data_IF_753106615779
#
_entry.id   IF_753106615779
#
_cell.length_a   1.000
_cell.length_b   1.000
_cell.length_c   1.000
_cell.angle_alpha   90.00
_cell.angle_beta   90.00
_cell.angle_gamma   90.00
#
_symmetry.space_group_name_H-M   'P 1'
#
loop_
_entity.id
_entity.type
_entity.pdbx_description
1 polymer ?
#
# COMPACT_ATOMS: atom_id res chain seq x y z
N UNK A 1 -41.83 35.28 -26.65
CA UNK A 1 -41.19 35.81 -27.57
C UNK A 1 -41.12 37.16 -26.98
N UNK A 2 -39.92 37.60 -26.55
CA UNK A 2 -38.77 38.64 -26.25
C UNK A 2 -38.84 39.41 -24.87
N UNK A 3 -37.63 39.37 -24.98
CA UNK A 3 -36.84 39.71 -23.74
C UNK A 3 -37.22 40.97 -23.02
N UNK A 4 -36.59 41.17 -21.39
CA UNK A 4 -35.82 42.46 -20.97
C UNK A 4 -35.08 41.94 -19.68
N UNK A 5 -34.14 41.78 -19.10
CA UNK A 5 -33.20 42.50 -19.47
C UNK A 5 -32.12 42.90 -17.77
N UNK A 6 -30.86 42.02 -18.13
CA UNK A 6 -29.94 42.13 -17.27
C UNK A 6 -29.89 42.63 -15.75
N UNK A 7 -29.22 41.55 -15.03
CA UNK A 7 -29.07 42.22 -13.59
C UNK A 7 -26.82 40.72 -13.42
N UNK A 8 -26.24 41.63 -14.22
CA UNK A 8 -24.91 40.86 -14.05
C UNK A 8 -24.32 40.56 -12.43
N UNK A 9 -23.98 39.62 -11.96
CA UNK A 9 -23.20 39.19 -10.79
C UNK A 9 -21.78 38.44 -11.32
N UNK A 10 -21.11 39.47 -10.84
CA UNK A 10 -20.05 38.88 -11.44
C UNK A 10 -19.24 37.82 -10.17
N UNK A 11 -19.42 36.84 -9.94
CA UNK A 11 -18.88 35.78 -9.53
C UNK A 11 -17.32 35.33 -9.69
N UNK A 12 -16.32 35.82 -9.33
CA UNK A 12 -15.30 35.63 -9.80
C UNK A 12 -14.68 34.12 -9.95
N UNK A 13 -14.17 33.55 -10.86
CA UNK A 13 -13.77 31.88 -11.03
C UNK A 13 -12.15 32.52 -10.94
N UNK A 14 -12.00 32.83 -9.42
CA UNK A 14 -10.48 32.35 -8.80
C UNK A 14 -10.41 31.02 -8.92
N UNK A 15 -9.83 30.70 -9.90
CA UNK A 15 -8.42 29.38 -10.41
C UNK A 15 -7.55 30.11 -9.50
N UNK A 16 -7.94 28.85 -8.46
CA UNK A 16 -6.64 28.89 -7.51
C UNK A 16 -6.37 27.58 -8.27
N UNK A 17 -5.51 27.83 -9.24
CA UNK A 17 -3.98 27.18 -9.44
C UNK A 17 -3.69 27.01 -8.21
N UNK A 18 -3.73 25.75 -7.17
CA UNK A 18 -2.61 25.40 -6.68
C UNK A 18 -1.81 24.58 -7.28
N UNK A 19 -0.54 25.73 -7.83
CA UNK A 19 1.29 25.30 -7.89
C UNK A 19 1.49 24.23 -6.89
N UNK A 20 1.12 22.69 -7.12
CA UNK A 20 1.54 22.04 -6.56
C UNK A 20 3.38 22.15 -6.28
N UNK A 21 3.08 22.60 -4.64
CA UNK A 21 5.11 22.28 -4.38
C UNK A 21 5.24 21.20 -4.19
N UNK A 22 6.26 20.76 -4.83
CA UNK A 22 7.29 19.77 -4.59
C UNK A 22 7.47 19.85 -3.10
N UNK A 23 6.72 19.32 -2.04
CA UNK A 23 6.56 18.86 -0.75
C UNK A 23 7.93 18.40 -0.31
N UNK A 24 9.21 18.57 0.10
CA UNK A 24 10.62 18.12 0.33
C UNK A 24 10.22 16.91 1.26
N UNK A 25 10.35 15.73 0.92
CA UNK A 25 10.99 14.46 1.04
C UNK A 25 10.08 14.08 2.12
N UNK A 26 8.98 14.51 2.77
CA UNK A 26 8.09 14.32 4.01
C UNK A 26 6.99 13.01 4.08
N UNK A 27 6.84 12.51 4.98
CA UNK A 27 6.06 11.39 5.39
C UNK A 27 4.35 12.36 4.73
N UNK A 28 3.47 11.92 4.40
CA UNK A 28 1.99 12.60 4.53
C UNK A 28 1.36 11.08 4.95
N UNK A 29 0.26 11.30 6.03
CA UNK A 29 -0.45 10.54 6.60
C UNK A 29 -1.96 10.85 6.29
N UNK A 30 -2.58 9.74 5.53
CA UNK A 30 -4.37 9.93 5.43
C UNK A 30 -5.15 9.19 5.66
N UNK A 31 -5.82 9.30 6.73
CA UNK A 31 -7.09 8.57 7.10
C UNK A 31 -8.53 8.21 5.51
N UNK A 32 -8.85 7.04 5.84
CA UNK A 32 -9.64 6.31 5.30
C UNK A 32 -10.61 7.22 4.46
N UNK A 33 -10.69 8.26 4.60
CA UNK A 33 -12.03 9.48 4.01
C UNK A 33 -11.13 10.55 2.87
N UNK A 34 -10.08 10.40 3.46
CA UNK A 34 -9.45 11.95 2.95
C UNK A 34 -9.30 12.34 1.44
N UNK A 35 -8.97 13.45 0.92
CA UNK A 35 -9.00 13.35 -0.33
C UNK A 35 -7.27 13.42 -0.46
N UNK A 36 -7.24 12.61 -1.47
CA UNK A 36 -5.38 12.76 -2.03
C UNK A 36 -5.42 13.42 -3.22
N UNK A 37 -6.36 14.00 -3.74
CA UNK A 37 -6.02 14.74 -4.84
C UNK A 37 -6.42 13.58 -6.43
N UNK A 38 -5.89 12.48 -6.30
CA UNK A 38 -5.53 11.97 -8.05
C UNK A 38 -6.41 10.87 -8.09
N UNK A 39 -6.93 10.32 -9.62
CA UNK A 39 -7.37 9.32 -9.65
C UNK A 39 -6.73 8.18 -9.12
N UNK A 40 -7.29 7.62 -8.76
CA UNK A 40 -7.92 6.36 -8.39
C UNK A 40 -6.46 5.19 -9.55
N UNK A 41 -5.84 4.48 -9.42
CA UNK A 41 -5.69 3.32 -10.39
C UNK A 41 -5.06 1.96 -9.27
N UNK A 42 -5.78 1.41 -9.59
CA UNK A 42 -5.62 -0.51 -9.44
C UNK A 42 -4.89 -1.32 -10.00
N UNK A 43 -4.37 -0.41 -11.49
CA UNK A 43 -3.88 -1.10 -12.90
C UNK A 43 -2.44 -1.99 -12.77
N UNK A 44 -1.73 -1.49 -11.71
CA UNK A 44 -0.63 -2.22 -11.69
C UNK A 44 -0.68 -3.60 -10.03
N UNK A 45 -1.85 -3.07 -9.27
CA UNK A 45 -1.90 -4.00 -8.24
C UNK A 45 -2.01 -5.43 -8.20
N UNK A 46 -1.80 -6.07 -9.81
CA UNK A 46 -2.33 -7.50 -9.94
C UNK A 46 -0.55 -7.93 -10.05
N UNK A 47 0.02 -7.45 -10.30
CA UNK A 47 1.76 -7.98 -10.49
C UNK A 47 1.97 -8.71 -9.80
N UNK A 48 2.38 -10.03 -10.00
CA UNK A 48 2.78 -11.34 -9.79
C UNK A 48 2.15 -11.72 -8.65
N UNK A 49 1.04 -13.36 -8.84
CA UNK A 49 0.88 -14.01 -8.23
C UNK A 49 1.13 -15.30 -9.35
N UNK A 50 2.33 -15.70 -9.64
CA UNK A 50 2.60 -16.63 -10.76
C UNK A 50 3.53 -17.86 -10.60
N UNK A 51 4.07 -18.15 -9.24
CA UNK A 51 4.49 -18.92 -8.89
C UNK A 51 3.79 -19.31 -7.28
N UNK A 52 3.75 -20.54 -7.33
CA UNK A 52 3.51 -21.42 -5.77
C UNK A 52 3.57 -20.75 -4.93
N UNK A 53 4.68 -20.13 -4.74
CA UNK A 53 5.04 -19.15 -3.18
C UNK A 53 4.25 -17.66 -3.52
N UNK A 54 4.16 -17.59 -4.31
CA UNK A 54 3.15 -16.31 -3.89
C UNK A 54 1.93 -16.23 -4.05
N UNK A 55 1.42 -17.75 -4.01
CA UNK A 55 -0.56 -18.26 -3.16
C UNK A 55 0.02 -18.16 -1.65
N UNK A 56 0.82 -18.13 -1.32
CA UNK A 56 0.85 -18.30 0.38
C UNK A 56 1.12 -16.90 0.97
N UNK A 57 1.98 -15.76 0.49
CA UNK A 57 2.09 -14.62 1.03
C UNK A 57 0.85 -13.72 1.66
N UNK A 58 -0.91 -14.01 1.07
CA UNK A 58 -1.66 -13.71 1.95
C UNK A 58 -1.98 -14.37 2.89
N UNK A 59 -1.61 -15.16 2.72
CA UNK A 59 -2.01 -16.13 4.14
C UNK A 59 -1.01 -15.57 5.29
N UNK A 60 0.37 -15.44 4.82
CA UNK A 60 1.27 -15.08 5.77
C UNK A 60 0.99 -13.90 6.14
N UNK A 61 0.69 -13.08 5.44
CA UNK A 61 0.59 -11.01 5.72
C UNK A 61 -1.01 -11.21 6.69
N UNK A 62 -1.75 -12.27 6.33
CA UNK A 62 -3.33 -12.44 7.36
C UNK A 62 -2.50 -13.12 8.43
N UNK A 63 -1.92 -13.97 8.64
CA UNK A 63 -1.44 -14.39 9.73
C UNK A 63 -0.38 -13.46 10.63
N UNK A 64 0.43 -12.73 10.10
CA UNK A 64 1.39 -11.45 10.72
C UNK A 64 0.54 -10.58 11.75
N UNK A 65 -0.83 -9.79 11.29
CA UNK A 65 -1.55 -9.68 12.04
C UNK A 65 -1.84 -10.31 13.42
N UNK A 66 -1.58 -11.24 13.77
CA UNK A 66 -2.00 -12.19 15.00
C UNK A 66 -0.77 -11.95 15.95
N UNK A 67 0.51 -11.47 15.70
CA UNK A 67 1.84 -11.47 16.27
C UNK A 67 2.40 -10.05 16.42
N UNK A 68 1.38 -9.10 15.89
CA UNK A 68 1.78 -7.41 15.34
C UNK A 68 1.16 -6.90 14.12
N UNK A 69 1.73 -5.51 14.13
CA UNK A 69 1.60 -5.07 13.05
C UNK A 69 1.99 -5.18 11.95
N UNK A 70 1.60 -4.93 10.76
CA UNK A 70 1.89 -5.10 8.87
C UNK A 70 2.01 -4.05 8.31
N UNK A 71 3.27 -4.32 7.71
CA UNK A 71 3.06 -2.53 6.51
C UNK A 71 3.29 -3.52 5.40
N UNK A 72 2.66 -2.14 4.40
CA UNK A 72 2.41 -3.13 2.94
C UNK A 72 2.58 -2.07 1.88
N UNK A 73 2.57 -2.32 0.91
CA UNK A 73 2.84 -1.51 0.08
C UNK A 73 0.99 -1.49 -0.20
N UNK A 74 0.94 0.01 -1.34
CA UNK A 74 -0.75 0.00 -1.83
C UNK A 74 -0.67 -0.95 -3.34
N UNK A 75 -1.05 -2.25 -2.63
CA UNK A 75 -1.29 -3.31 -3.80
C UNK A 75 -3.05 -4.18 -2.84
N UNK A 76 -2.94 -5.19 -3.99
CA UNK A 76 -3.90 -6.37 -3.45
C UNK A 76 -3.86 -7.03 -1.80
N UNK A 77 -1.82 -7.25 -1.46
CA UNK A 77 -1.53 -7.29 -0.29
C UNK A 77 -2.03 -6.95 0.57
N UNK A 78 -2.25 -5.29 0.70
CA UNK A 78 -2.56 -4.31 1.65
C UNK A 78 -4.12 -4.99 2.27
N UNK A 79 -4.95 -5.44 0.71
CA UNK A 79 -6.55 -5.66 1.50
C UNK A 79 -6.41 -7.15 1.85
N UNK A 80 -5.60 -7.55 1.55
CA UNK A 80 -5.50 -9.16 2.12
C UNK A 80 -4.97 -9.34 3.42
N UNK A 81 -3.95 -8.39 4.30
CA UNK A 81 -3.63 -7.97 5.27
C UNK A 81 -4.68 -7.32 6.08
N UNK A 82 -5.53 -6.43 5.65
CA UNK A 82 -6.36 -5.84 6.19
C UNK A 82 -7.98 -6.75 6.65
N UNK A 83 -7.67 -8.30 5.83
CA UNK A 83 -8.62 -9.02 5.68
C UNK A 83 -8.19 -10.06 6.79
N UNK A 84 -7.22 -10.22 7.38
CA UNK A 84 -6.32 -10.97 7.88
C UNK A 84 -7.07 -11.14 9.81
N UNK A 85 -7.13 -12.36 10.43
CA UNK A 85 -7.71 -12.57 11.52
C UNK A 85 -7.21 -11.95 12.83
N UNK A 86 -6.12 -11.56 12.97
CA UNK A 86 -5.55 -10.86 13.70
C UNK A 86 -5.64 -9.58 14.23
N UNK A 87 -5.18 -9.28 15.22
CA UNK A 87 -5.81 -7.87 16.22
C UNK A 87 -4.71 -6.77 15.38
N UNK A 88 -3.71 -7.15 14.86
CA UNK A 88 -2.48 -6.22 14.04
C UNK A 88 -3.19 -5.10 13.47
N UNK A 89 -2.21 -3.24 13.68
CA UNK A 89 -2.93 -2.71 12.49
C UNK A 89 -2.36 -3.02 10.95
N UNK A 90 -2.82 -2.46 10.27
CA UNK A 90 -2.34 -2.42 8.47
C UNK A 90 -2.00 -0.74 8.08
N UNK A 91 -0.94 -1.13 7.66
CA UNK A 91 -0.05 0.33 7.59
C UNK A 91 0.16 0.17 5.81
N UNK A 92 -0.60 1.27 5.28
CA UNK A 92 -0.50 0.85 3.71
C UNK A 92 0.60 2.38 3.21
N UNK A 93 2.16 2.20 2.43
CA UNK A 93 2.70 3.05 2.67
C UNK A 93 3.65 2.74 0.74
N UNK A 94 3.15 3.59 0.23
CA UNK A 94 3.61 3.87 -1.26
C UNK A 94 3.75 4.80 -1.75
N UNK A 95 4.52 5.19 -2.57
CA UNK A 95 4.87 6.42 -3.27
C UNK A 95 4.27 7.14 -4.47
N UNK A 96 3.49 5.75 -4.75
CA UNK A 96 1.81 6.35 -5.81
C UNK A 96 0.95 6.69 -4.72
N UNK A 97 0.76 8.19 -5.27
CA UNK A 97 -0.44 8.37 -4.91
C UNK A 97 -1.66 7.87 -5.44
N UNK A 98 -1.72 7.73 -6.73
CA UNK A 98 -2.78 7.21 -7.57
C UNK A 98 -2.90 5.69 -6.93
N UNK A 99 -1.94 4.87 -6.33
CA UNK A 99 -2.05 3.92 -6.05
C UNK A 99 -2.57 3.71 -4.66
N UNK A 100 -2.24 4.82 -3.78
CA UNK A 100 -3.19 5.30 -1.96
C UNK A 100 -4.13 5.20 -2.58
N UNK A 101 -4.96 6.04 -3.27
CA UNK A 101 -5.79 6.15 -3.38
C UNK A 101 -6.69 4.72 -4.16
N UNK A 102 -6.34 4.16 -4.87
CA UNK A 102 -6.74 3.02 -5.30
C UNK A 102 -7.28 1.91 -4.62
N UNK A 103 -6.29 1.28 -3.56
CA UNK A 103 -6.32 0.81 -2.55
C UNK A 103 -7.36 1.01 -1.21
N UNK A 104 -6.84 2.54 -1.28
CA UNK A 104 -8.35 3.47 -0.28
C UNK A 104 -9.41 3.41 -0.72
N UNK A 105 -9.86 3.40 -2.01
CA UNK A 105 -10.88 3.35 -2.31
C UNK A 105 -11.74 2.17 -2.41
N UNK A 106 -11.01 1.13 -2.65
CA UNK A 106 -11.40 -0.54 -2.74
C UNK A 106 -11.66 -0.69 -1.12
N UNK A 107 -10.57 -0.50 -0.47
CA UNK A 107 -11.30 -0.79 1.94
C UNK A 107 -11.99 0.20 2.09
N UNK A 108 -12.86 1.22 1.15
CA UNK A 108 -13.97 2.05 1.46
C UNK A 108 -15.29 1.20 1.12
N UNK A 109 -14.81 1.08 0.44
CA UNK A 109 -16.45 0.12 -0.48
C UNK A 109 -16.45 -0.88 0.53
N UNK A 110 -15.87 -1.43 1.57
CA UNK A 110 -16.47 -2.20 2.53
C UNK A 110 -17.19 -2.07 3.66
N UNK A 111 -17.30 -0.65 3.61
CA UNK A 111 -17.88 -0.13 4.87
C UNK A 111 -19.79 -0.32 4.36
N UNK A 112 -19.48 0.27 3.21
CA UNK A 112 -21.32 0.04 2.47
C UNK A 112 -21.91 -1.54 2.32
N UNK A 113 -20.75 -2.38 2.30
CA UNK A 113 -21.35 -3.97 2.16
C UNK A 113 -21.46 -4.49 2.88
N UNK A 114 -22.88 -5.47 2.87
CA UNK A 114 -23.43 -6.56 4.22
C UNK A 114 -22.29 -7.82 4.12
N UNK A 115 -21.75 -8.25 3.02
CA UNK A 115 -20.95 -9.33 2.83
C UNK A 115 -20.12 -9.18 1.35
N UNK A 116 -19.02 -10.03 1.64
CA UNK A 116 -17.97 -9.86 0.47
C UNK A 116 -18.59 -9.95 -0.83
N UNK A 117 -19.70 -10.75 -1.51
CA UNK A 117 -20.36 -10.58 -2.82
C UNK A 117 -20.27 -9.55 -3.59
N UNK A 118 -20.85 -8.73 -2.17
CA UNK A 118 -21.64 -7.26 -2.65
C UNK A 118 -20.85 -6.10 -2.73
N UNK A 119 -19.36 -6.31 -2.11
CA UNK A 119 -18.11 -5.82 -1.86
C UNK A 119 -17.41 -5.89 -3.17
N UNK A 120 -17.22 -7.26 -3.75
CA UNK A 120 -16.08 -7.34 -4.81
C UNK A 120 -17.02 -7.12 -6.09
N UNK A 121 -18.80 -7.03 -6.03
CA UNK A 121 -19.31 -6.21 -7.42
C UNK A 121 -18.69 -5.20 -7.23
N UNK A 122 -19.35 -4.17 -5.93
CA UNK A 122 -18.86 -2.59 -5.86
C UNK A 122 -17.28 -2.59 -6.59
N UNK A 123 -15.93 -3.26 -6.45
CA UNK A 123 -15.25 -3.29 -7.05
C UNK A 123 -14.79 -3.30 -8.31
N UNK A 124 -15.43 -4.94 -8.58
CA UNK A 124 -15.71 -4.52 -10.03
C UNK A 124 -16.32 -3.36 -10.84
N UNK A 125 -17.55 -2.55 -10.08
CA UNK A 125 -17.59 -1.50 -10.91
C UNK A 125 -16.87 -0.58 -11.07
N UNK A 126 -16.26 -0.06 -9.79
CA UNK A 126 -15.46 1.36 -9.54
C UNK A 126 -14.28 0.48 -9.81
N UNK A 127 -13.49 0.35 -10.09
CA UNK A 127 -12.32 -0.54 -9.99
C UNK A 127 -11.89 -1.23 -11.56
N UNK A 128 -12.95 -2.17 -11.97
CA UNK A 128 -12.78 -2.64 -13.27
C UNK A 128 -12.75 -4.32 -12.82
N UNK A 129 -13.13 -5.02 -13.69
CA UNK A 129 -13.37 -6.73 -12.96
C UNK A 129 -11.92 -7.67 -13.40
N UNK A 130 -10.56 -7.17 -13.82
CA UNK A 130 -9.98 -7.79 -13.70
C UNK A 130 -9.65 -7.94 -12.15
N UNK A 131 -9.47 -6.27 -11.27
CA UNK A 131 -8.75 -6.17 -10.36
C UNK A 131 -9.93 -7.38 -9.33
N UNK A 132 -11.18 -7.06 -9.02
CA UNK A 132 -12.38 -7.73 -8.34
C UNK A 132 -11.84 -9.11 -8.86
N UNK A 133 -11.85 -9.32 -10.12
CA UNK A 133 -11.28 -11.04 -10.43
C UNK A 133 -10.31 -11.57 -9.06
N UNK A 134 -9.20 -10.82 -9.22
CA UNK A 134 -7.72 -10.90 -8.68
C UNK A 134 -7.89 -11.10 -7.25
N UNK A 135 -8.94 -10.43 -6.69
CA UNK A 135 -9.17 -10.00 -5.33
C UNK A 135 -9.70 -11.58 -5.19
N UNK A 136 -11.04 -11.78 -5.96
CA UNK A 136 -11.56 -12.94 -5.50
C UNK A 136 -11.21 -14.36 -5.70
N UNK A 137 -9.95 -14.14 -6.51
CA UNK A 137 -8.88 -15.39 -6.57
C UNK A 137 -8.02 -15.73 -5.66
N UNK A 138 -7.80 -14.39 -4.90
CA UNK A 138 -6.46 -14.56 -3.12
C UNK A 138 -7.48 -14.82 -2.43
N UNK A 139 -8.85 -14.48 -2.47
CA UNK A 139 -9.60 -14.68 -1.54
C UNK A 139 -10.16 -16.05 -1.77
N UNK A 140 -10.57 -16.71 -2.52
CA UNK A 140 -11.11 -18.21 -2.64
C UNK A 140 -9.85 -19.28 -2.19
N UNK A 141 -8.06 -18.76 -2.61
CA UNK A 141 -7.39 -19.21 -2.33
C UNK A 141 -6.73 -19.41 -0.96
N UNK A 142 -7.07 -18.57 -0.39
CA UNK A 142 -6.86 -18.28 1.17
C UNK A 142 -7.87 -18.04 2.37
N UNK A 143 -9.17 -18.21 1.99
CA UNK A 143 -10.35 -18.40 2.44
C UNK A 143 -10.16 -18.49 4.28
N UNK A 144 -9.36 -19.62 4.89
CA UNK A 144 -8.87 -20.24 6.23
C UNK A 144 -8.46 -18.57 6.76
N UNK A 145 -7.71 -17.83 6.29
CA UNK A 145 -6.99 -16.71 6.66
C UNK A 145 -7.63 -15.49 7.28
N UNK A 146 -8.37 -15.15 5.61
CA UNK A 146 -9.19 -14.47 5.63
C UNK A 146 -10.82 -14.19 5.48
N UNK A 147 -11.05 -12.99 6.19
CA UNK A 147 -12.36 -12.63 6.98
C UNK A 147 -12.90 -11.17 6.40
N UNK A 148 -14.06 -11.26 5.67
CA UNK A 148 -14.50 -9.53 5.07
C UNK A 148 -15.13 -9.02 6.95
N UNK A 149 -15.44 -10.05 7.80
CA UNK A 149 -15.76 -9.16 8.43
C UNK A 149 -14.41 -8.55 9.23
N UNK A 150 -13.38 -9.01 9.21
CA UNK A 150 -12.41 -8.31 9.80
C UNK A 150 -11.79 -7.39 9.12
N UNK A 151 -11.90 -7.21 7.68
CA UNK A 151 -11.62 -5.58 6.90
C UNK A 151 -12.74 -4.59 7.36
N UNK A 152 -14.28 -4.99 7.65
CA UNK A 152 -14.91 -4.12 8.27
C UNK A 152 -14.56 -3.66 9.71
N UNK A 153 -14.19 -5.04 10.60
CA UNK A 153 -13.65 -4.38 11.79
C UNK A 153 -12.55 -3.37 12.09
N UNK A 154 -11.57 -4.04 11.22
CA UNK A 154 -10.32 -2.79 11.29
C UNK A 154 -10.82 -1.24 10.80
N UNK A 155 -11.40 -1.26 9.80
CA UNK A 155 -12.16 -0.34 9.19
C UNK A 155 -12.86 0.65 10.25
N UNK A 156 -13.88 0.33 10.81
CA UNK A 156 -14.44 0.15 12.13
C UNK A 156 -13.76 1.27 13.37
N UNK A 157 -12.53 0.29 13.47
CA UNK A 157 -11.65 0.73 15.11
C UNK A 157 -10.26 1.63 14.42
N UNK A 158 -10.77 2.02 12.96
CA UNK A 158 -9.52 2.82 12.34
C UNK A 158 -7.88 2.27 12.54
N UNK A 159 -7.80 1.16 12.19
CA UNK A 159 -7.15 0.18 12.24
C UNK A 159 -6.25 -0.20 11.05
N UNK A 160 -6.75 0.75 9.94
CA UNK A 160 -5.78 0.92 8.54
C UNK A 160 -5.57 2.72 8.24
N UNK A 161 -3.74 2.69 7.96
CA UNK A 161 -3.05 4.14 8.08
C UNK A 161 -2.40 4.01 6.44
N UNK A 162 -2.49 5.24 6.16
CA UNK A 162 -2.39 5.27 4.60
C UNK A 162 -1.12 6.09 4.65
N UNK A 163 0.03 5.65 4.25
CA UNK A 163 1.25 7.46 3.86
C UNK A 163 1.53 7.13 2.92
N UNK A 164 1.76 8.42 1.81
CA UNK A 164 2.91 8.43 1.22
C UNK A 164 4.03 8.81 1.93
N UNK A 165 4.66 7.89 1.59
CA UNK A 165 6.55 8.36 2.27
C UNK A 165 7.42 6.94 1.22
N UNK A 166 8.56 7.58 0.91
CA UNK A 166 9.70 6.69 0.87
C UNK A 166 10.31 6.06 2.11
N UNK A 167 10.01 4.39 1.80
CA UNK A 167 10.40 3.53 3.01
C UNK A 167 12.07 3.70 3.37
N UNK A 168 12.73 3.96 2.36
CA UNK A 168 14.53 4.73 2.09
C UNK A 168 14.63 5.50 2.99
N UNK A 169 13.44 6.99 3.34
CA UNK A 169 13.55 7.91 3.86
C UNK A 169 14.16 7.63 5.45
N UNK A 170 14.24 8.96 5.77
CA UNK A 170 14.48 9.10 7.51
C UNK A 170 12.83 9.29 7.78
N UNK A 171 11.81 9.88 6.93
CA UNK A 171 10.23 10.31 7.14
C UNK A 171 9.87 8.74 7.73
N UNK A 172 10.07 7.51 6.93
CA UNK A 172 9.59 6.39 6.88
C UNK A 172 9.56 6.33 8.48
N UNK A 173 10.38 6.63 9.56
CA UNK A 173 10.04 6.35 10.74
C UNK A 173 8.66 7.12 11.53
N UNK A 174 7.70 7.76 10.62
CA UNK A 174 6.57 8.29 11.07
C UNK A 174 5.64 7.24 11.25
N UNK A 175 5.84 6.14 10.13
CA UNK A 175 5.30 4.67 10.27
C UNK A 175 5.17 4.36 11.87
N UNK A 176 6.24 4.23 12.71
CA UNK A 176 6.06 3.95 13.82
C UNK A 176 4.83 4.52 15.00
N UNK A 177 4.98 5.30 14.20
CA UNK A 177 3.42 6.01 15.39
C UNK A 177 2.45 5.48 15.38
N UNK A 178 2.03 4.48 13.93
CA UNK A 178 0.44 3.90 13.70
C UNK A 178 0.98 2.17 13.95
N UNK A 179 2.18 2.02 14.44
CA UNK A 179 2.59 0.61 14.60
C UNK A 179 2.64 -0.16 16.46
N UNK A 180 1.87 0.27 17.10
CA UNK A 180 1.75 0.17 18.12
C UNK A 180 2.48 -1.05 19.10
N UNK A 181 2.05 -2.32 18.33
CA UNK A 181 2.27 -3.59 18.60
C UNK A 181 3.70 -3.90 18.14
N UNK A 182 4.04 -3.20 17.01
CA UNK A 182 5.39 -3.43 16.65
C UNK A 182 5.09 -4.26 15.36
N UNK A 183 6.22 -4.13 14.57
CA UNK A 183 5.74 -4.93 13.14
C UNK A 183 6.22 -6.04 12.90
N UNK A 184 5.06 -6.82 12.58
CA UNK A 184 5.74 -8.51 12.37
C UNK A 184 5.70 -9.10 10.63
N UNK A 185 5.10 -8.04 10.15
CA UNK A 185 5.64 -8.32 8.74
C UNK A 185 5.54 -7.25 7.82
N UNK A 186 6.69 -6.50 6.67
CA UNK A 186 7.03 -6.06 5.74
C UNK A 186 6.74 -6.26 4.61
N UNK A 187 5.64 -5.81 3.91
CA UNK A 187 5.62 -6.67 2.42
C UNK A 187 5.79 -5.32 1.56
N UNK A 188 6.87 -5.19 0.65
CA UNK A 188 7.83 -4.66 0.17
C UNK A 188 7.72 -4.73 -1.36
N UNK A 189 6.79 -5.77 -1.83
CA UNK A 189 6.43 -5.93 -3.28
C UNK A 189 8.11 -6.13 -4.07
N UNK A 190 7.97 -6.25 -5.48
CA UNK A 190 9.33 -5.91 -5.91
C UNK A 190 10.07 -4.32 -5.33
N UNK A 191 10.53 -4.51 -4.71
CA UNK A 191 11.78 -3.44 -3.85
C UNK A 191 12.28 -3.01 -4.86
N UNK A 192 12.85 -3.26 -5.71
CA UNK A 192 13.06 -2.21 -7.35
C UNK A 192 12.05 -1.66 -7.75
N UNK A 193 10.90 -1.25 -7.23
CA UNK A 193 9.98 -0.51 -7.80
C UNK A 193 9.55 0.52 -6.89
N UNK A 194 9.80 0.14 -5.52
CA UNK A 194 9.21 0.67 -4.20
C UNK A 194 10.27 1.62 -3.29
N UNK A 195 11.98 1.09 -4.02
CA UNK A 195 12.81 2.23 -2.77
C UNK A 195 12.73 3.60 -4.01
N UNK A 196 12.13 4.29 -3.31
CA UNK A 196 12.14 6.03 -3.66
C UNK A 196 12.01 6.20 -5.20
N UNK A 197 11.34 5.26 -6.09
CA UNK A 197 11.87 5.30 -7.57
C UNK A 197 13.45 5.11 -7.80
N UNK A 198 14.06 4.92 -7.00
CA UNK A 198 15.80 4.94 -7.48
C UNK A 198 15.94 3.83 -8.37
N UNK A 199 15.38 2.90 -8.15
CA UNK A 199 15.88 1.63 -9.25
C UNK A 199 14.94 2.07 -10.71
N UNK A 200 13.72 2.76 -11.06
CA UNK A 200 13.88 4.01 -12.08
C UNK A 200 15.39 3.73 -12.70
N UNK A 201 15.68 3.34 -13.27
CA UNK A 201 16.98 2.93 -14.27
C UNK A 201 17.79 3.93 -14.75
N UNK A 202 16.90 5.05 -14.56
CA UNK A 202 16.74 6.54 -14.87
C UNK A 202 17.90 7.65 -14.31
N UNK A 203 19.32 7.56 -14.75
CA UNK A 203 19.93 8.85 -14.29
C UNK A 203 20.73 8.54 -12.90
N UNK A 204 20.53 7.99 -12.09
CA UNK A 204 21.05 6.85 -10.79
C UNK A 204 22.22 6.53 -10.53
N UNK A 205 23.43 6.45 -9.82
CA UNK A 205 24.35 5.95 -9.72
C UNK A 205 24.24 4.77 -8.69
N UNK A 206 24.94 3.48 -9.11
CA UNK A 206 25.41 2.82 -7.84
C UNK A 206 25.71 3.67 -6.42
N UNK A 207 26.14 3.93 -6.15
CA UNK A 207 26.39 4.47 -4.84
C UNK A 207 25.22 5.06 -4.46
N UNK A 208 24.35 5.61 -5.06
CA UNK A 208 22.87 6.22 -5.08
C UNK A 208 22.23 5.68 -4.64
N UNK A 209 22.10 4.53 -5.15
CA UNK A 209 21.38 3.06 -5.31
C UNK A 209 21.50 2.31 -3.77
N UNK A 210 22.79 2.32 -3.59
CA UNK A 210 23.40 1.46 -2.44
C UNK A 210 23.12 2.37 -0.99
N UNK A 211 23.21 3.66 -0.87
CA UNK A 211 22.90 4.19 -0.29
C UNK A 211 21.12 4.29 0.68
N UNK A 212 20.16 4.59 -0.71
CA UNK A 212 18.78 4.28 -0.40
C UNK A 212 18.42 3.08 -0.03
N UNK A 213 19.28 2.00 -0.39
CA UNK A 213 18.94 0.43 0.14
C UNK A 213 19.79 0.30 1.43
N UNK A 214 20.57 0.69 1.59
CA UNK A 214 21.34 0.97 3.31
C UNK A 214 20.18 1.64 4.06
N UNK A 215 19.57 2.50 3.65
CA UNK A 215 18.82 3.44 4.30
C UNK A 215 17.34 2.66 4.45
N UNK A 216 16.68 2.21 3.69
CA UNK A 216 15.84 1.20 3.62
C UNK A 216 16.25 0.54 5.12
N UNK A 217 17.39 -0.38 4.86
CA UNK A 217 17.78 -1.50 6.11
C UNK A 217 17.44 -1.23 7.24
N UNK A 218 17.88 0.39 7.34
CA UNK A 218 18.03 0.80 8.83
C UNK A 218 16.21 0.73 9.42
N UNK A 219 15.97 1.29 8.27
CA UNK A 219 14.32 1.64 8.73
C UNK A 219 13.58 0.29 8.81
N UNK A 220 14.09 -0.60 8.21
CA UNK A 220 13.79 -2.28 8.37
C UNK A 220 13.76 -2.60 10.08
N UNK A 221 15.12 -2.22 10.13
CA UNK A 221 15.60 -2.85 11.77
C UNK A 221 14.71 -1.90 12.42
N UNK A 222 14.50 -0.32 12.27
CA UNK A 222 13.54 0.34 13.54
C UNK A 222 12.60 -0.77 13.55
N UNK A 223 11.90 -0.77 12.68
CA UNK A 223 10.31 -1.34 12.31
C UNK A 223 9.79 -2.82 12.99
N UNK A 224 10.95 -3.46 11.85
CA UNK A 224 10.93 -5.07 12.72
C UNK A 224 11.17 -5.34 13.52
N UNK A 225 10.79 -5.71 14.79
CA UNK A 225 11.22 -6.20 15.82
C UNK A 225 11.42 -7.56 15.58
N UNK A 226 12.37 -8.09 16.32
CA UNK A 226 13.37 -9.61 16.47
C UNK A 226 13.16 -10.66 15.58
N UNK A 227 11.64 -11.16 15.40
CA UNK A 227 11.01 -12.11 14.87
C UNK A 227 10.05 -11.52 13.52
N UNK A 228 10.23 -10.68 13.37
CA UNK A 228 9.46 -9.77 11.71
C UNK A 228 9.44 -10.61 10.79
N UNK A 229 8.67 -10.72 9.85
CA UNK A 229 9.52 -11.55 8.19
C UNK A 229 9.40 -9.97 7.01
N UNK A 230 10.17 -10.14 6.39
CA UNK A 230 10.05 -9.48 5.81
C UNK A 230 9.80 -10.11 3.91
N UNK A 231 8.86 -9.99 3.14
CA UNK A 231 8.65 -9.83 1.96
C UNK A 231 8.70 -9.37 0.71
N UNK A 232 9.59 -9.72 -0.13
CA UNK A 232 9.65 -8.76 -1.53
C UNK A 232 10.17 -9.75 -2.87
N UNK A 233 10.40 -9.19 -4.01
CA UNK A 233 11.09 -9.79 -4.75
C UNK A 233 12.05 -8.98 -6.05
N UNK A 234 12.53 -9.42 -6.55
CA UNK A 234 13.72 -8.70 -7.53
C UNK A 234 12.64 -8.75 -9.03
N UNK A 235 13.33 -7.83 -9.57
CA UNK A 235 12.59 -7.35 -10.70
C UNK A 235 11.65 -8.05 -11.71
N UNK A 236 12.22 -9.07 -11.91
CA UNK A 236 11.79 -10.58 -12.09
C UNK A 236 11.61 -11.66 -12.04
N UNK A 237 12.29 -11.72 -10.40
CA UNK A 237 12.32 -13.22 -9.86
C UNK A 237 10.82 -13.47 -9.18
N UNK A 238 11.05 -14.63 -8.40
CA UNK A 238 10.23 -15.46 -7.05
C UNK A 238 9.97 -14.15 -6.14
N UNK A 239 9.20 -14.13 -5.83
CA UNK A 239 8.86 -13.49 -3.81
C UNK A 239 9.87 -14.56 -3.47
N UNK A 240 10.35 -13.62 -2.72
CA UNK A 240 11.75 -14.21 -1.40
C UNK A 240 10.90 -14.16 -0.51
N UNK A 241 11.00 -14.75 0.54
CA UNK A 241 10.54 -15.09 2.11
C UNK A 241 11.67 -15.47 2.61
N UNK A 242 12.17 -14.05 3.35
CA UNK A 242 13.09 -14.06 4.67
C UNK A 242 13.09 -13.80 6.06
N UNK A 243 13.84 -14.36 7.03
CA UNK A 243 13.83 -14.03 8.19
C UNK A 243 14.59 -12.82 8.59
N UNK A 244 14.54 -11.76 9.22
CA UNK A 244 14.79 -10.13 9.13
C UNK A 244 16.37 -10.37 9.32
N UNK A 245 16.67 -11.21 9.64
CA UNK A 245 18.36 -11.21 9.88
C UNK A 245 19.26 -11.29 8.30
N UNK A 246 18.48 -12.29 7.76
CA UNK A 246 19.02 -13.26 6.38
C UNK A 246 19.21 -12.92 5.54
N UNK A 247 17.62 -11.65 5.32
CA UNK A 247 17.57 -11.15 4.03
C UNK A 247 18.16 -9.89 4.03
N UNK A 248 19.00 -9.21 4.87
CA UNK A 248 19.35 -7.58 4.77
C UNK A 248 20.70 -7.76 4.34
N UNK A 249 21.57 -8.86 4.99
CA UNK A 249 22.43 -9.15 4.86
C UNK A 249 23.47 -8.91 3.57
N UNK A 250 22.49 -10.00 2.57
CA UNK A 250 22.87 -10.78 1.64
C UNK A 250 22.01 -10.22 0.38
N UNK A 251 21.69 -8.70 1.05
CA UNK A 251 20.67 -8.20 -0.54
C UNK A 251 21.84 -7.26 -1.54
N UNK A 252 22.12 -7.19 -2.47
CA UNK A 252 22.96 -5.92 -3.33
C UNK A 252 21.75 -5.47 -4.54
N UNK A 253 22.10 -4.12 -5.01
CA UNK A 253 21.43 -4.04 -5.84
C UNK A 253 22.09 -4.23 -7.17
N UNK A 254 21.00 -4.27 -8.16
CA UNK A 254 21.00 -5.35 -9.31
C UNK A 254 21.89 -4.11 -9.92
N UNK A 255 23.39 -4.54 -10.76
CA UNK A 255 24.67 -4.92 -11.26
C UNK A 255 24.12 -4.53 -12.30
N UNK A 256 24.39 -3.22 -13.08
CA UNK A 256 23.74 -2.74 -14.25
C UNK A 256 24.58 -3.24 -15.24
#
# INVERSE_FOLDING_TARGET
MFRIGGLSISGSHSGVSSSYSDSAGGATRYGLHDNIGCRANTTKVSDFVGSKSNNAIPSLLANATHKGDVVTVANSMAVMAAMGQGHGKVVVSDLSDAHLAGVKSVIALAEKNHNQDGWLKDVKKEHGSSYASHLSLLISRNGDDLSFEQLQRRIRNQDIAFYHVDLASSSASEIEKDTPHGVSAVYASNIEMYLGGFLSKDGKSFSERQQSLDSFKENLTGMLKHDGILIHGNTMGPMELHSYHDAINNWQPAAT
#
